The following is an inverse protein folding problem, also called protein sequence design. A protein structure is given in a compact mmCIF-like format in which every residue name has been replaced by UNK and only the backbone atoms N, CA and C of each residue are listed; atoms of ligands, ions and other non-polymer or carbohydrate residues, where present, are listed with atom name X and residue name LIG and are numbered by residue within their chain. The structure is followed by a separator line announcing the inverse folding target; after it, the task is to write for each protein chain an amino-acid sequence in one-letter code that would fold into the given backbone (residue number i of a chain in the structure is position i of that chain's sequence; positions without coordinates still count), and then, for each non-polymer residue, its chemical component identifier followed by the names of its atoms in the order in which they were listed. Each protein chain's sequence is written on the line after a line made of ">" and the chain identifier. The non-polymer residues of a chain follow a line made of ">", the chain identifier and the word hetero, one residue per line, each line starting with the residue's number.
data_IF_218214744066
#
_entry.id   IF_218214744066
#
_cell.length_a   1.000
_cell.length_b   1.000
_cell.length_c   1.000
_cell.angle_alpha   90.00
_cell.angle_beta   90.00
_cell.angle_gamma   90.00
#
_symmetry.space_group_name_H-M   'P 1'
#
loop_
_entity.id
_entity.type
_entity.pdbx_description
1 polymer ?
#
# COMPACT_ATOMS: atom_id res chain seq x y z
N UNK A 1 3.17 1.79 -5.12
CA UNK A 1 3.42 1.96 -4.00
C UNK A 1 4.39 3.17 -4.30
N UNK A 2 4.00 4.62 -3.52
CA UNK A 2 4.97 5.34 -3.56
C UNK A 2 5.96 5.55 -2.57
N UNK A 3 5.92 5.12 -1.72
CA UNK A 3 6.92 4.62 -0.94
C UNK A 3 7.38 3.46 -0.51
N UNK A 4 8.18 2.90 0.09
CA UNK A 4 8.80 1.97 0.52
C UNK A 4 7.50 1.79 1.45
N UNK A 5 7.14 0.74 2.21
CA UNK A 5 5.86 0.26 3.07
C UNK A 5 6.50 -0.53 4.23
N UNK A 6 6.44 0.11 5.05
CA UNK A 6 6.94 -0.75 6.63
C UNK A 6 6.50 -0.61 7.48
N UNK A 7 5.64 -1.10 8.05
CA UNK A 7 4.30 -1.86 7.45
C UNK A 7 3.61 -0.47 7.02
N UNK A 8 3.93 1.13 7.05
CA UNK A 8 2.74 1.73 6.41
C UNK A 8 3.84 2.43 5.85
N UNK A 9 3.06 3.44 4.76
CA UNK A 9 4.21 4.44 3.66
C UNK A 9 2.70 4.54 3.23
N UNK A 10 2.96 5.52 1.68
CA UNK A 10 2.21 6.04 0.65
C UNK A 10 1.81 5.38 -0.57
N UNK A 11 0.61 5.33 -1.12
CA UNK A 11 0.30 4.73 -2.45
C UNK A 11 -0.23 5.88 -3.02
N UNK A 12 -0.29 5.84 -4.40
CA UNK A 12 -1.08 6.39 -5.42
C UNK A 12 -2.35 5.54 -5.86
N UNK A 13 -3.62 5.56 -5.77
CA UNK A 13 -4.65 5.50 -6.22
C UNK A 13 -5.40 6.00 -6.81
N UNK A 14 -6.02 6.05 -8.06
CA UNK A 14 -6.82 7.50 -8.96
C UNK A 14 -6.17 8.48 -8.96
N UNK A 15 -4.42 8.70 -9.14
CA UNK A 15 -4.04 9.94 -8.43
C UNK A 15 -4.16 10.91 -7.41
N UNK A 16 -4.70 9.97 -6.63
CA UNK A 16 -4.64 10.29 -5.19
C UNK A 16 -3.76 9.59 -4.29
N UNK A 17 -2.99 10.53 -3.66
CA UNK A 17 -2.11 9.53 -2.28
C UNK A 17 -2.65 9.52 -1.21
N UNK A 18 -2.84 8.04 -0.65
CA UNK A 18 -3.62 8.09 0.66
C UNK A 18 -2.55 7.20 1.27
N UNK A 19 -2.67 6.70 2.77
CA UNK A 19 -2.05 6.32 3.72
C UNK A 19 -2.35 4.74 3.75
N UNK A 20 -1.51 4.04 3.35
CA UNK A 20 -1.49 2.57 3.29
C UNK A 20 -0.63 1.77 4.56
N UNK A 21 -1.14 0.92 4.50
CA UNK A 21 -0.67 -0.59 5.38
C UNK A 21 -0.56 -1.93 4.77
N UNK A 22 0.53 -2.69 5.19
CA UNK A 22 0.97 -3.54 4.49
C UNK A 22 0.69 -4.84 5.74
N UNK A 23 0.11 -5.81 5.36
CA UNK A 23 -0.13 -7.12 6.15
C UNK A 23 1.70 -7.45 6.93
N UNK A 24 2.54 -6.73 7.27
CA UNK A 24 3.29 -7.18 7.61
C UNK A 24 4.53 -7.65 6.59
N UNK A 25 4.63 -7.60 5.52
CA UNK A 25 5.19 -7.80 3.89
C UNK A 25 5.96 -6.42 4.02
N UNK A 26 7.45 -6.40 3.50
CA UNK A 26 7.92 -5.64 2.92
C UNK A 26 7.39 -5.25 1.53
N UNK A 27 7.17 -3.57 1.00
CA UNK A 27 6.73 -3.58 -0.31
C UNK A 27 7.77 -2.54 -0.55
N UNK A 28 8.73 -2.40 -1.51
CA UNK A 28 9.47 -1.56 -2.13
C UNK A 28 8.79 -0.61 -2.83
N UNK A 29 8.80 0.77 -2.43
CA UNK A 29 8.23 1.89 -3.85
C UNK A 29 8.73 1.20 -5.08
N UNK A 30 7.64 2.21 -6.17
CA UNK A 30 7.43 1.75 -7.12
C UNK A 30 6.59 -0.05 -7.25
N UNK A 31 7.03 -0.69 -6.35
CA UNK A 31 5.54 -1.96 -6.71
C UNK A 31 4.53 -1.68 -6.61
N UNK A 32 3.71 -2.18 -7.62
CA UNK A 32 2.32 -2.32 -7.86
C UNK A 32 1.78 -3.50 -6.50
N UNK A 33 0.34 -2.66 -6.26
CA UNK A 33 -0.13 -2.80 -5.20
C UNK A 33 -1.35 -2.83 -5.27
N UNK A 34 -2.00 -3.79 -4.60
CA UNK A 34 -3.95 -3.89 -4.48
C UNK A 34 -4.49 -3.75 -3.09
N UNK A 35 -5.36 -3.21 -3.17
CA UNK A 35 -6.49 -2.84 -1.13
C UNK A 35 -6.89 -4.20 -1.58
N UNK A 36 -6.52 -5.01 -0.04
CA UNK A 36 -7.07 -6.49 0.25
C UNK A 36 -8.13 -5.93 1.43
N UNK A 37 -7.82 -4.66 2.13
CA UNK A 37 -8.90 -4.51 3.17
C UNK A 37 -9.08 -2.68 3.64
N UNK A 38 -10.13 -2.31 4.40
CA UNK A 38 -10.26 -0.81 4.57
C UNK A 38 -10.20 -1.09 6.22
N UNK A 39 -9.29 -0.42 7.01
CA UNK A 39 -9.53 -0.17 8.86
C UNK A 39 -9.69 1.26 8.64
N UNK A 40 -10.59 1.91 8.79
CA UNK A 40 -11.19 2.62 9.31
C UNK A 40 -10.70 3.44 8.34
N UNK A 41 -9.38 4.43 9.18
CA UNK A 41 -8.97 5.50 7.85
C UNK A 41 -7.73 4.99 7.54
N UNK A 42 -7.42 3.81 7.29
CA UNK A 42 -5.99 3.36 6.91
C UNK A 42 -6.40 2.46 5.90
N UNK A 43 -5.88 1.96 4.71
CA UNK A 43 -6.49 1.18 3.58
C UNK A 43 -4.96 0.20 3.78
N UNK A 44 -5.73 -1.22 3.93
CA UNK A 44 -4.09 -2.24 3.79
C UNK A 44 -4.41 -3.03 2.43
N UNK A 45 -3.00 -3.08 1.95
CA UNK A 45 -2.67 -3.50 1.11
C UNK A 45 -1.76 -4.46 1.10
N UNK A 46 -1.44 -5.31 -0.18
CA UNK A 46 -0.37 -6.51 -0.68
C UNK A 46 -0.12 -6.21 -1.97
N UNK A 47 1.19 -6.73 -1.95
CA UNK A 47 1.87 -6.42 -3.54
C UNK A 47 1.10 -7.23 -4.17
N UNK A 48 1.18 -7.36 -5.76
CA UNK A 48 0.12 -7.82 -6.86
C UNK A 48 1.63 -8.71 -7.39
N UNK A 49 2.07 -9.82 -6.99
CA UNK A 49 2.89 -10.67 -7.43
C UNK A 49 2.43 -11.38 -8.41
N UNK A 50 3.33 -10.78 -9.66
CA UNK A 50 3.11 -11.50 -11.02
C UNK A 50 3.14 -13.31 -11.20
#
# INVERSE_FOLDING_TARGET
>A
ALTNLRPSGKAEFENHVVDVVTEGEFIASETPVTVVSTDGMRVVVKEIAA
#
